data_IF_599701968955
#
_entry.id   IF_599701968955
#
_cell.length_a   1.000
_cell.length_b   1.000
_cell.length_c   1.000
_cell.angle_alpha   90.00
_cell.angle_beta   90.00
_cell.angle_gamma   90.00
#
_symmetry.space_group_name_H-M   'P 1'
#
loop_
_entity.id
_entity.type
_entity.pdbx_description
1 polymer ?
#
# COMPACT_ATOMS: atom_id res chain seq x y z
N UNK A 1 6.13 5.01 20.91
CA UNK A 1 6.50 4.90 19.69
C UNK A 1 5.38 5.29 18.91
N UNK A 2 5.38 7.18 18.20
CA UNK A 2 4.13 7.60 17.64
C UNK A 2 4.65 6.44 16.54
N UNK A 3 3.47 6.49 15.40
CA UNK A 3 3.29 5.60 13.79
C UNK A 3 2.43 6.18 13.22
N UNK A 4 2.69 7.13 11.94
CA UNK A 4 2.01 7.51 11.20
C UNK A 4 1.90 6.35 9.84
N UNK A 5 0.50 6.64 9.65
CA UNK A 5 0.06 5.77 7.96
C UNK A 5 0.80 7.22 7.55
N UNK A 6 0.84 7.10 6.07
CA UNK A 6 0.78 8.36 5.00
C UNK A 6 0.44 7.50 3.78
N UNK A 7 -0.42 7.43 3.30
CA UNK A 7 -1.29 7.14 2.01
C UNK A 7 -0.39 7.89 0.77
N UNK A 8 0.33 6.75 0.26
CA UNK A 8 0.87 7.05 -0.69
C UNK A 8 0.64 7.02 -2.23
N UNK A 9 -0.13 6.28 -2.63
CA UNK A 9 -0.82 6.34 -3.91
C UNK A 9 -2.46 5.07 -3.77
N UNK A 10 -2.79 5.22 -4.81
CA UNK A 10 -4.43 4.65 -5.00
C UNK A 10 -4.70 4.34 -6.28
N UNK A 11 -4.13 3.03 -6.54
CA UNK A 11 -4.64 2.39 -8.04
C UNK A 11 -5.58 1.14 -7.74
N UNK A 12 -5.73 0.76 -8.93
CA UNK A 12 -6.52 -0.27 -9.08
C UNK A 12 -5.98 -1.53 -9.40
N UNK A 13 -6.85 -2.60 -9.30
CA UNK A 13 -6.84 -4.02 -9.73
C UNK A 13 -7.99 -4.88 -9.88
N UNK A 14 -7.54 -5.74 -10.42
CA UNK A 14 -8.32 -6.90 -11.29
C UNK A 14 -8.26 -7.90 -10.04
N UNK A 15 -9.59 -8.84 -10.32
CA UNK A 15 -9.62 -10.49 -10.11
C UNK A 15 -9.81 -11.03 -11.21
N UNK A 16 -9.34 -12.23 -10.78
CA UNK A 16 -9.49 -13.29 -12.03
C UNK A 16 -10.99 -13.67 -12.67
N UNK A 17 -11.70 -13.15 -11.87
CA UNK A 17 -12.93 -12.50 -12.55
C UNK A 17 -13.57 -11.37 -13.12
N UNK A 18 -12.78 -10.66 -13.30
CA UNK A 18 -12.71 -9.73 -14.34
C UNK A 18 -13.21 -8.41 -13.27
N UNK A 19 -13.57 -8.45 -12.32
CA UNK A 19 -13.82 -7.59 -10.77
C UNK A 19 -12.53 -6.50 -10.71
N UNK A 20 -13.21 -5.03 -10.56
CA UNK A 20 -12.05 -4.19 -10.41
C UNK A 20 -12.23 -3.37 -8.96
N UNK A 21 -11.52 -3.48 -8.14
CA UNK A 21 -11.04 -2.86 -6.85
C UNK A 21 -10.27 -2.10 -6.98
N UNK A 22 -10.58 -0.82 -6.07
CA UNK A 22 -9.02 0.26 -5.36
C UNK A 22 -8.71 -0.22 -4.47
N UNK A 23 -7.52 -0.20 -4.46
CA UNK A 23 -6.66 -0.35 -3.45
C UNK A 23 -5.83 1.31 -3.15
N UNK A 24 -5.75 1.09 -1.57
CA UNK A 24 -4.97 2.33 -1.08
C UNK A 24 -4.08 1.89 -0.71
N UNK A 25 -2.57 2.41 -1.20
CA UNK A 25 -0.97 1.86 -0.32
C UNK A 25 -1.18 2.90 0.70
N UNK A 26 -0.51 2.69 1.68
CA UNK A 26 0.27 3.47 3.06
C UNK A 26 1.27 2.62 3.18
N UNK A 27 2.17 4.04 3.36
CA UNK A 27 3.85 3.51 3.94
C UNK A 27 3.64 3.97 5.85
N UNK A 28 4.27 3.32 6.58
CA UNK A 28 4.14 3.33 7.94
C UNK A 28 5.69 4.67 8.16
N UNK A 29 4.97 5.32 8.80
CA UNK A 29 6.07 6.56 9.62
C UNK A 29 6.46 6.40 10.73
N UNK A 30 7.37 5.97 11.11
CA UNK A 30 8.07 6.21 12.73
C UNK A 30 8.68 7.72 12.91
N UNK A 31 8.05 7.97 14.37
CA UNK A 31 8.52 8.92 14.65
C UNK A 31 9.61 9.03 15.11
N UNK A 32 11.07 9.71 14.81
CA UNK A 32 12.34 9.64 15.05
C UNK A 32 12.46 10.85 15.78
N UNK A 33 12.86 10.88 17.26
CA UNK A 33 13.50 11.88 17.67
C UNK A 33 14.87 12.23 17.77
N UNK A 34 15.02 13.03 16.75
CA UNK A 34 16.42 13.66 16.47
C UNK A 34 17.10 14.77 17.87
N UNK A 35 17.86 14.23 18.58
CA UNK A 35 18.22 14.76 19.90
C UNK A 35 18.92 15.99 19.45
N UNK A 36 19.96 16.13 18.26
CA UNK A 36 20.52 17.28 17.78
C UNK A 36 19.44 18.91 16.74
N UNK A 37 18.53 17.72 16.42
CA UNK A 37 17.47 19.18 15.35
C UNK A 37 16.59 19.56 16.56
N UNK A 38 16.23 19.28 17.19
CA UNK A 38 14.61 19.52 18.24
C UNK A 38 13.31 19.32 17.35
N UNK A 39 13.52 19.18 16.22
CA UNK A 39 12.26 18.75 15.20
C UNK A 39 12.10 17.24 15.01
N UNK A 40 10.48 17.17 15.35
CA UNK A 40 10.25 15.92 14.90
C UNK A 40 10.15 15.33 13.51
N UNK A 41 11.02 14.64 13.63
CA UNK A 41 11.00 14.01 11.97
C UNK A 41 10.47 12.42 12.25
N UNK A 42 9.47 12.32 10.35
CA UNK A 42 9.00 11.41 10.37
C UNK A 42 9.87 10.31 8.86
N UNK A 43 10.71 9.37 9.92
CA UNK A 43 11.23 8.58 8.59
C UNK A 43 10.32 7.12 8.54
N UNK A 44 10.55 7.34 6.84
CA UNK A 44 9.03 5.48 6.24
C UNK A 44 10.51 4.09 7.04
N UNK A 45 9.59 3.32 7.54
CA UNK A 45 9.98 2.37 8.47
C UNK A 45 10.41 1.09 6.92
N UNK A 46 9.92 1.58 6.10
CA UNK A 46 9.81 0.41 4.67
C UNK A 46 8.75 -0.97 5.13
N UNK A 47 8.11 -0.63 5.64
CA UNK A 47 6.59 -1.21 6.36
C UNK A 47 5.60 -0.08 5.15
N UNK A 48 4.62 -1.68 3.98
CA UNK A 48 4.10 -0.61 3.26
C UNK A 48 2.70 -1.57 3.52
N UNK A 49 1.91 -0.98 3.70
CA UNK A 49 -0.31 -1.75 4.38
C UNK A 49 -0.53 -1.50 2.72
N UNK A 50 -1.16 -2.17 2.15
CA UNK A 50 -1.95 -2.47 1.22
C UNK A 50 -3.36 -2.46 1.46
N UNK A 51 -4.45 -1.85 1.17
CA UNK A 51 -5.79 -1.91 1.58
C UNK A 51 -6.62 -1.80 -0.04
N UNK A 52 -7.98 -2.83 0.41
CA UNK A 52 -9.07 -2.44 -0.78
C UNK A 52 -9.84 -0.92 -0.06
N UNK A 53 -10.22 -0.48 -0.81
CA UNK A 53 -11.16 0.39 -0.42
C UNK A 53 -12.73 0.03 0.06
N UNK A 54 -13.05 -1.25 -0.04
CA UNK A 54 -13.50 -2.39 0.98
C UNK A 54 -13.24 -2.11 2.40
N UNK A 55 -11.77 -1.95 2.50
CA UNK A 55 -11.33 -2.46 3.87
C UNK A 55 -10.31 -3.35 4.63
N UNK A 56 -10.75 -4.26 3.28
CA UNK A 56 -9.66 -5.65 3.28
C UNK A 56 -8.21 -5.35 3.49
N UNK A 57 -7.53 -6.23 3.84
CA UNK A 57 -6.35 -6.01 3.62
C UNK A 57 -5.47 -6.73 2.34
N UNK A 58 -4.74 -6.40 1.82
CA UNK A 58 -4.10 -7.14 1.02
C UNK A 58 -2.49 -7.47 1.44
N UNK A 59 -1.76 -8.35 1.19
CA UNK A 59 -0.93 -9.32 1.15
C UNK A 59 -0.21 -9.21 -0.73
N UNK A 60 1.26 -8.86 -0.29
CA UNK A 60 1.83 -8.83 -1.53
C UNK A 60 3.09 -10.19 -1.33
N UNK A 61 3.22 -11.15 -2.24
CA UNK A 61 3.89 -11.81 -1.89
C UNK A 61 5.48 -11.29 -2.37
N UNK A 62 6.40 -12.14 -2.85
CA UNK A 62 7.65 -11.95 -2.67
C UNK A 62 7.90 -11.25 -3.80
N UNK A 63 7.28 -12.27 -5.32
CA UNK A 63 7.00 -12.30 -6.25
C UNK A 63 6.32 -10.82 -7.43
N UNK A 64 5.87 -10.16 -5.77
CA UNK A 64 4.95 -9.00 -6.06
C UNK A 64 3.28 -8.83 -6.11
N UNK A 65 2.94 -10.31 -6.36
CA UNK A 65 1.52 -10.65 -7.16
C UNK A 65 0.69 -10.24 -5.55
N UNK A 66 -0.28 -9.47 -5.59
CA UNK A 66 -1.38 -8.83 -4.72
C UNK A 66 -2.61 -10.25 -3.95
N UNK A 67 -2.87 -10.50 -2.95
CA UNK A 67 -3.74 -10.95 -2.34
C UNK A 67 -4.49 -10.60 -1.85
N UNK A 68 -5.75 -10.79 -1.63
CA UNK A 68 -6.55 -10.15 -0.05
C UNK A 68 -6.58 -11.20 0.75
N UNK A 69 -6.00 -10.66 2.06
CA UNK A 69 -5.94 -11.04 3.31
C UNK A 69 -7.04 -12.11 3.77
N UNK A 70 -6.75 -13.13 4.25
CA UNK A 70 -7.58 -14.08 4.32
C UNK A 70 -8.59 -14.55 3.40
N UNK A 71 -8.49 -14.35 2.09
CA UNK A 71 -9.62 -14.46 0.81
C UNK A 71 -8.39 -15.54 0.07
N UNK A 72 -6.81 -15.32 0.34
CA UNK A 72 -5.91 -15.61 -0.90
C UNK A 72 -6.37 -15.09 -2.26
N UNK A 73 -7.06 -14.58 -2.76
CA UNK A 73 -7.43 -14.64 -4.08
C UNK A 73 -6.30 -13.68 -4.70
N UNK A 74 -5.95 -13.72 -5.69
CA UNK A 74 -4.92 -13.04 -6.64
C UNK A 74 -5.84 -12.03 -7.39
N UNK A 75 -5.01 -10.91 -7.14
CA UNK A 75 -5.22 -9.50 -7.57
C UNK A 75 -4.35 -8.72 -8.72
N UNK A 76 -4.43 -8.67 -9.56
CA UNK A 76 -3.66 -8.35 -10.59
C UNK A 76 -3.48 -6.90 -10.81
N UNK A 77 -2.91 -5.84 -10.62
CA UNK A 77 -2.61 -4.35 -10.67
C UNK A 77 -2.94 -4.33 -12.53
N UNK A 78 -4.08 -3.34 -12.53
CA UNK A 78 -4.70 -3.45 -13.45
C UNK A 78 -3.85 -1.45 -13.56
N UNK A 79 -2.50 -1.54 -14.25
CA UNK A 79 -2.10 -0.39 -14.23
C UNK A 79 -2.86 0.34 -15.40
N UNK A 80 -3.23 1.64 -15.26
CA UNK A 80 -3.97 2.64 -16.49
C UNK A 80 -2.61 2.34 -17.74
N UNK A 81 -3.48 1.83 -18.91
CA UNK A 81 -2.21 1.61 -19.55
C UNK A 81 -1.63 2.76 -20.28
N UNK A 82 0.20 2.98 -20.11
CA UNK A 82 0.59 4.43 -20.19
C UNK A 82 -0.12 4.99 -21.44
N UNK A 83 -0.52 6.11 -21.31
CA UNK A 83 -1.09 6.37 -22.55
C UNK A 83 0.22 7.09 -23.21
N UNK A 84 0.65 5.90 -24.29
CA UNK A 84 1.64 6.60 -25.08
C UNK A 84 1.59 7.85 -25.66
N UNK A 85 1.99 9.04 -25.43
CA UNK A 85 2.07 10.36 -25.84
C UNK A 85 3.45 10.56 -27.16
#
# INVERSE_FOLDING_TARGET
>A
MDKKLHRLETFRVQDLHGATYKVHAYEHLTRVDNLLDMQTQWEPTGEFEYKLATGEHLEVDEDGTMYVAGSGMPLQRVSPSAHAM
#
